data_IF_042717176464
#
_entry.id   IF_042717176464
#
_cell.length_a   1.000
_cell.length_b   1.000
_cell.length_c   1.000
_cell.angle_alpha   90.00
_cell.angle_beta   90.00
_cell.angle_gamma   90.00
#
_symmetry.space_group_name_H-M   'P 1'
#
loop_
_entity.id
_entity.type
_entity.pdbx_description
1 polymer ?
#
# COMPACT_ATOMS: atom_id res chain seq x y z
N UNK A 1 30.08 0.88 -2.10
CA UNK A 1 28.82 1.69 -2.08
C UNK A 1 27.74 0.62 -3.46
N UNK A 2 26.99 0.22 -3.43
CA UNK A 2 26.36 -0.72 -4.36
C UNK A 2 25.65 0.61 -4.91
N UNK A 3 25.29 1.25 -6.67
CA UNK A 3 24.66 1.87 -6.71
C UNK A 3 23.53 1.70 -7.27
N UNK A 4 22.74 2.86 -6.51
CA UNK A 4 21.50 2.80 -6.58
C UNK A 4 20.84 2.44 -7.91
N UNK A 5 19.98 1.39 -8.20
CA UNK A 5 19.35 1.33 -9.38
C UNK A 5 18.25 2.34 -9.71
N UNK A 6 18.81 2.93 -11.06
CA UNK A 6 17.87 4.02 -11.47
C UNK A 6 16.38 4.10 -10.93
N UNK A 7 16.12 3.04 -10.72
CA UNK A 7 14.79 2.31 -10.97
C UNK A 7 14.02 2.51 -9.41
N UNK A 8 15.12 2.85 -8.67
CA UNK A 8 14.52 2.72 -6.75
C UNK A 8 14.35 1.23 -6.37
N UNK A 9 14.82 0.40 -7.10
CA UNK A 9 14.57 -1.30 -7.02
C UNK A 9 13.11 -1.57 -7.04
N UNK A 10 12.33 -0.90 -8.47
CA UNK A 10 11.06 -1.67 -8.40
C UNK A 10 10.98 -2.19 -9.83
N UNK A 11 10.71 -3.11 -9.74
CA UNK A 11 10.55 -4.18 -10.86
C UNK A 11 8.80 -4.25 -11.49
N UNK A 12 8.42 -4.16 -12.49
CA UNK A 12 7.21 -4.07 -12.76
C UNK A 12 6.67 -5.18 -14.27
N UNK A 13 5.76 -5.91 -13.77
CA UNK A 13 5.14 -6.56 -14.87
C UNK A 13 3.95 -6.82 -15.10
N UNK A 14 3.49 -6.54 -16.35
CA UNK A 14 1.99 -6.42 -16.81
C UNK A 14 1.77 -7.61 -17.30
N UNK A 15 0.32 -8.47 -16.81
CA UNK A 15 -0.17 -9.36 -17.58
C UNK A 15 -1.61 -9.21 -17.59
N UNK A 16 -2.13 -8.71 -18.76
CA UNK A 16 -3.93 -8.18 -19.22
C UNK A 16 -3.85 -6.88 -18.42
N UNK A 17 -4.86 -7.38 -17.57
CA UNK A 17 -5.79 -6.50 -16.80
C UNK A 17 -4.68 -5.73 -15.05
N UNK A 18 -3.45 -6.79 -14.76
CA UNK A 18 -2.82 -6.99 -13.66
C UNK A 18 -1.89 -6.63 -13.58
N UNK A 19 -1.57 -5.50 -12.92
CA UNK A 19 -0.06 -5.35 -12.82
C UNK A 19 0.23 -5.70 -11.75
N UNK A 20 1.61 -6.26 -11.65
CA UNK A 20 2.70 -6.84 -10.59
C UNK A 20 3.98 -5.98 -10.23
N UNK A 21 4.17 -5.00 -9.24
CA UNK A 21 5.02 -4.46 -8.51
C UNK A 21 5.74 -5.19 -7.14
N UNK A 22 7.14 -5.43 -7.89
CA UNK A 22 8.01 -5.98 -6.91
C UNK A 22 9.05 -4.83 -6.47
N UNK A 23 9.13 -4.72 -5.18
CA UNK A 23 10.17 -4.31 -4.48
C UNK A 23 11.43 -5.16 -4.46
N UNK A 24 12.43 -5.11 -5.50
CA UNK A 24 13.45 -5.91 -5.98
C UNK A 24 14.56 -6.36 -5.32
N UNK A 25 15.04 -5.85 -4.05
CA UNK A 25 16.20 -5.63 -3.41
C UNK A 25 16.38 -6.99 -2.30
N UNK A 26 16.36 -8.24 -2.50
CA UNK A 26 16.07 -8.99 -1.51
C UNK A 26 17.37 -9.39 -0.61
N UNK A 27 18.10 -9.15 -0.50
CA UNK A 27 19.53 -8.83 0.01
C UNK A 27 19.52 -7.83 1.28
N UNK A 28 18.63 -6.72 1.20
CA UNK A 28 18.56 -6.04 2.00
C UNK A 28 16.88 -6.03 2.58
N UNK A 29 16.26 -7.01 2.41
CA UNK A 29 14.92 -7.36 2.54
C UNK A 29 14.18 -6.24 2.40
N UNK A 30 14.23 -5.74 0.80
CA UNK A 30 12.94 -4.76 -0.01
C UNK A 30 13.51 -3.60 1.21
N UNK A 31 14.22 -3.10 1.37
CA UNK A 31 14.82 -1.59 2.29
C UNK A 31 14.37 -0.71 1.52
N UNK A 32 13.13 0.28 1.51
CA UNK A 32 13.09 1.76 0.87
C UNK A 32 13.59 2.10 1.13
N UNK A 33 13.81 3.75 0.00
CA UNK A 33 14.52 4.80 0.10
C UNK A 33 14.20 5.48 -1.06
N UNK A 34 14.27 6.93 -0.57
CA UNK A 34 13.18 8.17 -1.10
C UNK A 34 13.19 7.77 -2.86
N UNK A 35 14.43 7.49 -3.41
CA UNK A 35 14.09 6.55 -4.77
C UNK A 35 13.02 5.48 -4.86
N UNK A 36 13.14 4.80 -4.09
CA UNK A 36 12.00 4.04 -4.49
C UNK A 36 10.93 4.60 -3.89
N UNK A 37 10.36 5.80 -3.07
CA UNK A 37 9.15 6.14 -3.35
C UNK A 37 8.68 7.03 -4.47
N UNK A 38 9.78 7.57 -4.82
CA UNK A 38 9.64 8.47 -6.39
C UNK A 38 9.76 7.35 -7.13
N UNK A 39 10.12 6.19 -7.40
CA UNK A 39 9.51 5.07 -8.46
C UNK A 39 8.45 4.60 -8.54
N UNK A 40 7.93 4.12 -7.09
CA UNK A 40 6.42 3.92 -7.16
C UNK A 40 5.57 5.08 -7.49
N UNK A 41 5.22 6.38 -7.15
CA UNK A 41 5.27 7.39 -7.68
C UNK A 41 4.83 7.85 -8.89
N UNK A 42 6.12 7.53 -9.72
CA UNK A 42 6.09 7.38 -11.41
C UNK A 42 5.24 6.26 -11.86
N UNK A 43 5.32 4.91 -11.11
CA UNK A 43 4.78 3.47 -11.59
C UNK A 43 3.07 4.36 -11.76
N UNK A 44 2.88 4.98 -10.55
CA UNK A 44 1.45 4.96 -10.32
C UNK A 44 0.81 6.56 -11.72
N UNK A 45 1.78 7.27 -11.59
CA UNK A 45 1.37 8.02 -12.53
C UNK A 45 1.47 7.86 -14.22
N UNK A 46 2.18 6.45 -14.46
CA UNK A 46 2.34 6.10 -15.41
C UNK A 46 1.10 4.88 -16.13
N UNK A 47 0.15 4.88 -14.99
CA UNK A 47 -0.31 3.31 -15.52
C UNK A 47 -1.45 3.61 -16.58
N UNK A 48 -1.68 2.66 -16.90
CA UNK A 48 -2.33 1.90 -18.36
C UNK A 48 -3.99 2.09 -17.93
N UNK A 49 -4.29 2.29 -18.76
CA UNK A 49 -6.35 2.50 -18.59
C UNK A 49 -6.56 0.88 -18.31
N UNK A 50 -6.24 0.09 -19.18
CA UNK A 50 -6.35 -1.25 -18.79
C UNK A 50 -6.27 -2.12 -17.68
N UNK A 51 -5.37 -1.48 -17.02
CA UNK A 51 -4.72 -2.08 -15.71
C UNK A 51 -6.07 -1.58 -14.48
N UNK A 52 -6.93 -2.92 -14.02
CA UNK A 52 -7.70 -3.06 -13.17
C UNK A 52 -7.32 -3.56 -11.83
N UNK A 53 -6.22 -4.04 -11.42
CA UNK A 53 -5.62 -4.73 -10.51
C UNK A 53 -4.20 -4.38 -10.22
N UNK A 54 -3.77 -3.58 -9.13
CA UNK A 54 -2.14 -3.69 -8.81
C UNK A 54 -1.99 -4.58 -7.69
N UNK A 55 -0.90 -5.63 -7.89
CA UNK A 55 -0.21 -6.34 -6.99
C UNK A 55 1.07 -5.50 -6.53
N UNK A 56 1.11 -5.02 -5.22
CA UNK A 56 2.04 -4.98 -4.74
C UNK A 56 3.05 -6.62 -3.84
N UNK A 57 4.21 -6.32 -3.99
CA UNK A 57 4.90 -7.68 -3.47
C UNK A 57 6.67 -7.08 -3.22
N UNK A 58 7.21 -8.12 -2.48
CA UNK A 58 8.41 -8.10 -1.89
C UNK A 58 9.12 -9.22 -3.08
N UNK A 59 10.25 -9.28 -3.80
CA UNK A 59 11.27 -10.11 -3.56
C UNK A 59 11.43 -10.90 -2.68
N UNK A 60 12.39 -12.62 -2.46
CA UNK A 60 12.51 -13.18 -1.79
C UNK A 60 11.86 -13.52 -0.22
N UNK A 61 12.13 -13.39 0.73
CA UNK A 61 11.90 -13.72 2.47
C UNK A 61 11.25 -12.24 3.11
N UNK A 62 11.26 -11.61 2.29
CA UNK A 62 10.28 -10.17 3.26
C UNK A 62 9.47 -9.41 2.04
N UNK A 63 8.43 -9.03 2.55
CA UNK A 63 7.94 -7.79 1.86
C UNK A 63 8.71 -6.35 1.98
N UNK A 64 9.15 -5.86 3.09
CA UNK A 64 10.01 -5.35 3.39
C UNK A 64 10.39 -4.92 4.32
N UNK A 65 11.09 -4.34 4.78
CA UNK A 65 11.80 -4.32 6.50
C UNK A 65 11.60 -2.48 6.32
N UNK A 66 11.47 -1.98 5.58
CA UNK A 66 11.16 -0.54 5.82
C UNK A 66 12.16 0.35 5.19
N UNK A 67 12.95 1.58 5.79
CA UNK A 67 13.45 2.40 5.31
C UNK A 67 14.64 1.99 5.59
N UNK A 68 15.52 2.35 4.54
CA UNK A 68 17.30 2.15 4.68
C UNK A 68 17.75 1.92 5.73
N UNK A 69 18.60 1.50 6.43
CA UNK A 69 19.35 1.91 7.41
C UNK A 69 20.43 2.99 7.63
N UNK A 70 20.66 2.80 6.37
CA UNK A 70 21.76 4.34 6.03
C UNK A 70 20.94 5.60 6.23
N UNK A 71 20.01 5.55 5.83
CA UNK A 71 18.98 6.72 6.33
C UNK A 71 19.07 7.25 7.91
N UNK A 72 19.09 6.24 8.41
CA UNK A 72 19.03 6.75 9.74
C UNK A 72 19.94 7.84 10.60
N UNK A 73 20.65 7.93 9.65
CA UNK A 73 22.30 8.90 10.29
C UNK A 73 21.08 10.74 10.94
N UNK A 74 21.31 11.13 11.97
CA UNK A 74 21.42 12.09 12.41
C UNK A 74 22.48 13.23 11.95
N UNK A 75 23.42 12.18 10.75
CA UNK A 75 24.59 13.33 10.50
C UNK A 75 24.26 13.98 9.07
N UNK A 76 24.43 15.43 8.44
CA UNK A 76 24.13 15.82 7.55
C UNK A 76 24.91 14.70 5.96
N UNK A 77 24.64 14.78 5.15
CA UNK A 77 25.33 14.17 4.00
C UNK A 77 25.13 12.92 3.19
N UNK A 78 23.63 12.38 3.59
CA UNK A 78 23.03 11.40 3.65
C UNK A 78 22.33 11.80 2.89
N UNK A 79 22.51 11.89 1.21
CA UNK A 79 21.23 12.35 0.61
C UNK A 79 19.52 11.91 0.95
N UNK A 80 18.80 12.83 0.93
CA UNK A 80 17.38 11.86 1.43
C UNK A 80 17.40 11.30 3.04
N UNK A 81 18.46 10.95 3.38
CA UNK A 81 19.16 10.62 4.87
C UNK A 81 17.95 11.69 6.22
N UNK A 82 16.92 11.26 7.21
CA UNK A 82 16.35 11.61 8.36
C UNK A 82 17.24 12.80 8.30
N UNK A 83 18.95 12.97 8.82
CA UNK A 83 19.43 14.03 8.96
C UNK A 83 19.53 15.56 8.19
N UNK A 84 19.40 15.27 6.75
CA UNK A 84 19.41 15.89 5.82
C UNK A 84 17.98 16.57 5.80
N UNK A 85 17.03 15.73 6.24
CA UNK A 85 15.64 16.29 5.68
C UNK A 85 15.29 16.59 7.50
N UNK A 86 15.43 16.30 8.42
CA UNK A 86 15.70 17.71 9.81
C UNK A 86 16.23 18.81 9.96
N UNK A 87 16.92 19.17 8.75
CA UNK A 87 17.60 20.23 8.58
C UNK A 87 16.70 21.22 7.76
N UNK A 88 16.08 20.62 7.16
CA UNK A 88 14.97 21.60 6.22
C UNK A 88 14.33 22.10 6.99
N UNK A 89 13.80 24.10 6.37
CA UNK A 89 12.75 24.80 6.82
C UNK A 89 11.34 23.28 6.42
N UNK A 90 10.62 24.13 8.03
CA UNK A 90 9.66 23.26 7.87
C UNK A 90 8.20 23.18 6.60
N UNK A 91 8.41 24.23 6.12
CA UNK A 91 7.29 24.08 4.65
C UNK A 91 7.97 22.77 3.56
N UNK A 92 9.36 23.17 3.54
CA UNK A 92 10.43 22.48 2.57
C UNK A 92 10.34 20.79 3.44
N UNK A 93 10.56 20.77 4.32
CA UNK A 93 10.50 19.05 5.12
C UNK A 93 8.89 18.70 4.49
N UNK A 94 7.72 19.54 4.95
CA UNK A 94 6.68 19.02 4.56
C UNK A 94 6.30 18.88 3.13
N UNK A 95 6.97 19.32 2.35
CA UNK A 95 6.71 19.12 0.36
C UNK A 95 7.64 17.78 0.16
N UNK A 96 9.03 17.63 0.84
CA UNK A 96 9.34 16.24 0.94
C UNK A 96 8.82 15.44 1.58
N UNK A 97 8.00 15.22 2.60
CA UNK A 97 7.34 14.37 3.06
C UNK A 97 6.37 14.00 2.09
N UNK A 98 5.23 15.06 2.00
CA UNK A 98 4.51 15.19 0.54
C UNK A 98 4.68 14.27 -0.65
N UNK A 99 5.75 14.64 -1.14
CA UNK A 99 6.28 13.86 -2.41
C UNK A 99 6.84 12.25 -1.86
N UNK A 100 6.87 11.86 -0.78
CA UNK A 100 7.32 10.73 -0.69
C UNK A 100 5.99 9.62 -0.28
N UNK A 101 4.83 10.70 0.03
CA UNK A 101 3.63 10.04 0.48
C UNK A 101 2.96 9.72 -0.89
N UNK A 102 3.54 10.67 -2.36
CA UNK A 102 2.43 9.87 -3.44
C UNK A 102 3.26 8.66 -3.67
N UNK A 103 4.18 8.19 -3.75
CA UNK A 103 4.62 6.98 -3.79
C UNK A 103 3.63 5.91 -3.13
N UNK A 104 2.79 6.22 -2.12
CA UNK A 104 1.86 5.45 -1.27
C UNK A 104 0.41 5.76 -2.26
N UNK A 105 -0.14 6.75 -1.90
CA UNK A 105 -1.41 7.33 -2.49
C UNK A 105 -2.11 6.52 -3.93
N UNK A 106 -1.50 6.44 -4.57
CA UNK A 106 -1.66 6.04 -5.94
C UNK A 106 -2.48 4.95 -5.80
N UNK A 107 -1.76 3.71 -4.71
CA UNK A 107 -2.37 2.38 -4.80
C UNK A 107 -4.10 2.59 -4.23
N UNK A 108 -4.47 3.58 -4.05
CA UNK A 108 -5.89 3.78 -3.75
C UNK A 108 -6.99 4.91 -4.75
N UNK A 109 -6.04 5.15 -5.90
CA UNK A 109 -6.50 5.90 -7.16
C UNK A 109 -8.12 5.21 -7.39
N UNK A 110 -8.63 6.33 -8.04
CA UNK A 110 -9.84 5.56 -8.66
C UNK A 110 -8.94 4.51 -10.13
N UNK A 111 -10.15 3.99 -10.53
CA UNK A 111 -10.82 2.22 -11.12
C UNK A 111 -9.21 1.61 -11.22
N UNK A 112 -8.64 1.39 -10.26
CA UNK A 112 -7.93 0.48 -9.63
C UNK A 112 -8.13 -0.16 -8.45
N UNK A 113 -8.38 -1.76 -8.42
CA UNK A 113 -7.92 -2.22 -6.91
C UNK A 113 -6.58 -2.48 -6.72
N UNK A 114 -5.73 -2.33 -5.07
CA UNK A 114 -4.27 -2.61 -5.21
C UNK A 114 -4.59 -3.56 -4.27
N UNK A 115 -3.82 -5.07 -4.20
CA UNK A 115 -3.42 -5.77 -2.93
C UNK A 115 -1.87 -6.24 -2.77
N UNK A 116 -1.99 -6.15 -1.66
CA UNK A 116 -0.54 -6.45 -1.09
C UNK A 116 -0.35 -8.32 -0.34
N UNK A 117 1.09 -8.69 -1.54
CA UNK A 117 1.47 -10.02 -0.97
C UNK A 117 2.09 -9.90 0.07
N UNK A 118 2.02 -10.37 0.92
CA UNK A 118 3.04 -9.78 2.34
C UNK A 118 2.90 -11.40 2.84
N UNK A 119 4.83 -11.50 2.39
CA UNK A 119 5.36 -12.41 3.41
C UNK A 119 6.51 -11.94 4.38
N UNK A 120 6.85 -12.51 5.52
CA UNK A 120 7.95 -12.56 6.16
C UNK A 120 7.73 -11.13 7.03
N UNK A 121 8.42 -10.26 6.68
CA UNK A 121 8.35 -8.98 7.15
C UNK A 121 8.11 -7.67 6.71
N UNK A 122 6.86 -6.99 6.90
CA UNK A 122 6.23 -5.66 6.64
C UNK A 122 6.30 -4.52 7.61
N UNK A 123 7.62 -3.72 7.46
CA UNK A 123 7.86 -2.97 8.91
C UNK A 123 8.16 -1.56 8.27
N UNK A 124 7.71 -0.51 9.24
CA UNK A 124 7.58 0.68 8.99
C UNK A 124 7.04 1.26 8.04
N UNK A 125 7.50 1.78 6.67
CA UNK A 125 7.93 2.55 5.51
C UNK A 125 7.27 0.83 4.82
N UNK A 126 7.37 -0.42 4.99
CA UNK A 126 6.97 -1.86 4.28
C UNK A 126 5.42 -1.88 5.21
N UNK A 127 5.28 -1.33 6.03
CA UNK A 127 4.02 -1.58 6.75
C UNK A 127 3.30 -0.68 6.38
N UNK A 128 3.53 0.67 5.55
CA UNK A 128 2.63 1.66 5.64
C UNK A 128 2.76 1.52 4.03
N UNK A 129 3.64 0.54 3.45
CA UNK A 129 3.01 0.25 2.22
C UNK A 129 1.95 -0.89 2.06
N UNK A 130 1.92 -1.61 2.82
CA UNK A 130 0.67 -2.89 2.73
C UNK A 130 -0.33 -1.91 3.02
N UNK A 131 -0.59 -1.17 4.04
CA UNK A 131 -1.68 -0.28 4.19
C UNK A 131 -1.76 0.58 3.18
N UNK A 132 -1.53 1.08 2.88
CA UNK A 132 -1.76 1.62 1.71
C UNK A 132 -1.88 1.30 0.41
N UNK A 133 -1.91 -0.33 0.14
CA UNK A 133 -3.12 -0.94 -0.25
C UNK A 133 -4.83 -1.18 0.00
N UNK A 134 -5.30 -1.68 -0.93
CA UNK A 134 -6.78 -1.85 -0.62
C UNK A 134 -6.81 -3.18 0.32
N UNK A 135 -6.54 -4.44 -0.25
CA UNK A 135 -6.51 -5.96 0.19
C UNK A 135 -4.83 -5.49 0.60
N UNK A 136 -4.82 -6.92 1.73
CA UNK A 136 -3.56 -7.67 2.17
C UNK A 136 -3.87 -9.64 2.10
N UNK A 137 -2.86 -9.65 1.38
CA UNK A 137 -2.78 -11.48 1.95
C UNK A 137 -1.68 -11.33 2.50
N UNK A 138 -1.63 -12.23 3.26
CA UNK A 138 -0.48 -12.48 4.64
C UNK A 138 0.05 -13.90 4.79
N UNK A 139 0.93 -14.56 4.63
CA UNK A 139 1.66 -15.66 4.76
C UNK A 139 1.10 -15.79 6.43
N UNK A 140 1.63 -17.30 6.69
CA UNK A 140 1.13 -17.98 7.93
C UNK A 140 2.28 -17.01 8.73
N UNK A 141 3.90 -17.24 8.57
CA UNK A 141 4.61 -16.22 9.26
C UNK A 141 4.83 -14.16 9.04
N UNK A 142 4.00 -14.12 8.39
CA UNK A 142 3.89 -12.34 8.28
C UNK A 142 4.24 -11.94 9.47
N UNK A 143 4.81 -10.93 9.22
CA UNK A 143 4.29 -9.84 10.64
C UNK A 143 4.69 -7.90 9.68
N UNK A 144 3.40 -7.75 10.47
CA UNK A 144 3.49 -6.13 10.16
C UNK A 144 4.09 -5.32 11.61
N UNK A 145 4.57 -4.24 11.32
CA UNK A 145 5.32 -3.66 12.42
C UNK A 145 5.52 -2.47 11.94
N UNK A 146 4.97 -1.25 13.03
CA UNK A 146 5.02 0.10 12.74
C UNK A 146 5.89 0.74 14.10
N UNK A 147 7.59 0.51 14.03
CA UNK A 147 7.96 0.97 15.34
C UNK A 147 8.58 2.70 15.22
N UNK A 148 7.82 2.95 14.50
CA UNK A 148 8.58 4.67 14.12
C UNK A 148 8.51 5.43 15.66
N UNK A 149 7.02 5.32 16.34
CA UNK A 149 7.39 6.06 17.77
C UNK A 149 8.73 5.39 18.75
N UNK A 150 8.83 4.14 18.32
CA UNK A 150 9.97 3.91 19.15
C UNK A 150 11.55 3.97 18.92
N UNK A 151 11.51 5.02 17.98
CA UNK A 151 12.31 5.38 16.92
C UNK A 151 12.74 7.01 17.22
N UNK A 152 11.45 7.31 17.96
CA UNK A 152 11.13 9.16 17.72
C UNK A 152 11.08 9.95 16.74
N UNK A 153 9.88 8.93 15.85
CA UNK A 153 9.33 9.57 14.78
C UNK A 153 8.10 8.94 14.44
N UNK A 154 7.05 9.31 13.83
CA UNK A 154 5.85 9.27 13.34
C UNK A 154 5.79 8.66 12.01
N UNK A 155 4.84 7.27 12.28
CA UNK A 155 4.17 7.17 10.83
C UNK A 155 3.72 8.11 9.62
N UNK A 156 4.13 8.26 8.53
CA UNK A 156 4.27 9.36 7.84
C UNK A 156 3.76 9.37 6.66
N UNK A 157 4.01 8.29 6.31
CA UNK A 157 3.81 7.58 4.85
C UNK A 157 1.91 6.75 4.11
N UNK A 158 1.35 7.97 5.12
CA UNK A 158 -0.28 7.99 4.92
C UNK A 158 -0.62 6.33 5.66
N UNK A 159 0.14 5.68 5.93
CA UNK A 159 -0.85 4.57 7.21
C UNK A 159 -1.35 4.40 7.92
N UNK A 160 -1.47 5.94 8.87
CA UNK A 160 -1.96 5.64 10.20
C UNK A 160 -3.79 5.93 9.88
N UNK A 161 -4.63 6.63 8.95
CA UNK A 161 -5.60 6.83 8.18
C UNK A 161 -6.23 5.21 8.37
N UNK A 162 -5.63 4.24 6.99
CA UNK A 162 -5.71 3.47 6.90
C UNK A 162 -5.72 1.87 8.18
N UNK A 163 -5.21 2.36 9.04
CA UNK A 163 -4.71 1.48 10.14
C UNK A 163 -5.88 1.32 11.10
N UNK A 164 -6.35 2.88 11.38
CA UNK A 164 -7.24 3.21 11.90
C UNK A 164 -8.97 2.49 11.18
N UNK A 165 -9.24 2.75 9.72
CA UNK A 165 -10.25 2.11 9.57
C UNK A 165 -10.24 1.13 9.41
N UNK A 166 -9.26 0.03 9.49
CA UNK A 166 -8.96 -1.29 9.19
C UNK A 166 -9.23 -1.54 10.79
N UNK A 167 -8.87 -1.14 11.47
CA UNK A 167 -8.60 -2.09 13.15
C UNK A 167 -9.39 -1.28 14.31
N UNK A 168 -10.12 0.26 14.16
CA UNK A 168 -10.43 1.07 14.80
C UNK A 168 -8.75 1.79 16.14
N UNK A 169 -9.35 2.72 16.69
CA UNK A 169 -8.96 3.86 16.78
C UNK A 169 -7.93 3.22 18.54
N UNK A 170 -8.18 2.24 18.98
CA UNK A 170 -8.00 1.98 19.99
C UNK A 170 -6.61 1.13 19.97
N UNK A 171 -6.93 0.05 19.12
CA UNK A 171 -5.81 -1.21 18.18
C UNK A 171 -4.89 0.08 17.67
N UNK A 172 -5.04 0.89 16.56
CA UNK A 172 -4.39 1.51 15.79
C UNK A 172 -3.60 2.39 16.93
N UNK A 173 -3.75 3.14 17.81
CA UNK A 173 -3.06 3.74 19.05
C UNK A 173 -2.18 2.97 19.68
N UNK A 174 -2.61 1.62 19.76
CA UNK A 174 -2.00 0.81 20.49
C UNK A 174 -0.76 0.34 19.80
N UNK A 175 -0.76 -0.36 18.67
CA UNK A 175 0.30 -0.51 17.81
C UNK A 175 1.27 0.36 17.79
N UNK A 176 0.65 1.70 17.02
CA UNK A 176 1.66 2.16 16.83
C UNK A 176 2.74 3.52 17.58
N UNK A 177 2.06 3.04 19.33
CA UNK A 177 3.19 3.68 20.00
C UNK A 177 3.73 2.82 20.50
N UNK A 178 3.23 1.63 20.71
CA UNK A 178 4.14 0.40 21.46
C UNK A 178 5.27 -0.14 20.41
N UNK A 179 5.33 -0.23 19.28
CA UNK A 179 5.61 -0.55 17.86
C UNK A 179 5.92 -1.64 17.76
N UNK A 180 5.05 -2.61 18.69
CA UNK A 180 5.22 -4.25 18.56
C UNK A 180 4.49 -5.14 16.85
N UNK A 181 5.38 -6.35 17.04
CA UNK A 181 4.73 -6.94 15.69
C UNK A 181 3.16 -7.09 16.13
N UNK A 182 2.54 -7.18 14.91
CA UNK A 182 1.12 -7.86 14.33
C UNK A 182 1.44 -8.81 13.97
N UNK A 183 1.09 -10.43 14.47
CA UNK A 183 1.47 -11.40 13.59
C UNK A 183 0.04 -12.06 12.65
N UNK A 184 0.63 -12.64 11.45
CA UNK A 184 -0.42 -13.10 10.97
C UNK A 184 -1.97 -13.22 11.42
N UNK A 185 -1.79 -14.65 12.35
CA UNK A 185 -3.21 -14.62 12.98
C UNK A 185 -3.80 -13.52 13.75
N UNK A 186 -3.28 -12.96 14.20
CA UNK A 186 -3.34 -11.69 15.14
C UNK A 186 -4.55 -10.48 13.74
N UNK A 187 -3.60 -10.76 13.03
CA UNK A 187 -3.78 -9.59 11.95
C UNK A 187 -5.42 -9.95 11.16
N UNK A 188 -5.44 -11.48 11.25
CA UNK A 188 -6.55 -12.09 10.56
C UNK A 188 -7.99 -11.85 11.20
N UNK A 189 -7.63 -11.66 12.64
CA UNK A 189 -8.28 -11.37 13.51
C UNK A 189 -9.21 -10.17 13.88
N UNK A 190 -7.90 -9.36 13.46
CA UNK A 190 -8.21 -7.71 13.79
C UNK A 190 -9.23 -7.15 12.33
N UNK A 191 -9.08 -8.23 11.44
CA UNK A 191 -9.23 -7.09 9.81
C UNK A 191 -8.57 -6.43 9.22
N UNK A 192 -6.98 -6.81 10.11
CA UNK A 192 -5.76 -6.26 9.45
C UNK A 192 -5.69 -6.53 7.85
N UNK A 193 -5.59 -8.42 8.29
CA UNK A 193 -5.06 -9.11 6.94
C UNK A 193 -6.95 -9.82 6.54
N UNK A 194 -7.13 -9.36 5.00
CA UNK A 194 -7.77 -10.52 4.55
C UNK A 194 -8.19 -11.82 4.54
N UNK A 195 -7.25 -12.20 3.99
CA UNK A 195 -6.54 -13.46 3.84
C UNK A 195 -5.10 -13.49 4.59
N UNK A 196 -4.98 -15.04 5.12
CA UNK A 196 -3.72 -15.64 5.66
C UNK A 196 -3.60 -17.23 5.27
N UNK A 197 -2.60 -17.33 4.46
CA UNK A 197 -2.44 -19.11 3.85
C UNK A 197 -0.82 -19.09 4.25
N UNK A 198 -0.64 -20.68 4.05
CA UNK A 198 0.90 -21.02 4.11
C UNK A 198 1.90 -20.30 2.86
N UNK A 199 3.15 -19.91 3.35
CA UNK A 199 3.87 -19.43 2.14
C UNK A 199 4.01 -20.06 0.89
N UNK A 200 3.89 -21.04 0.61
CA UNK A 200 3.98 -21.95 -0.36
C UNK A 200 2.57 -21.54 -1.01
N UNK A 201 1.49 -21.33 -0.83
CA UNK A 201 0.17 -21.05 -1.41
C UNK A 201 0.22 -19.55 -1.86
N UNK A 202 1.03 -18.61 -1.00
CA UNK A 202 1.07 -17.04 -1.71
C UNK A 202 0.37 -16.73 -2.98
N UNK A 203 1.44 -16.68 -3.74
CA UNK A 203 1.02 -16.78 -5.11
C UNK A 203 -0.22 -17.45 -6.01
N UNK A 204 -0.54 -18.28 -6.07
CA UNK A 204 -2.11 -18.75 -6.05
C UNK A 204 -3.21 -18.25 -5.46
N UNK A 205 -2.84 -17.65 -3.87
CA UNK A 205 -4.37 -17.19 -3.36
C UNK A 205 -3.97 -15.33 -3.90
N UNK A 206 -2.97 -15.19 -4.47
CA UNK A 206 -3.19 -13.68 -5.06
C UNK A 206 -3.63 -13.87 -6.52
N UNK A 207 -3.02 -14.96 -7.43
CA UNK A 207 -3.34 -14.88 -8.76
C UNK A 207 -5.42 -15.12 -8.30
N UNK A 208 -5.69 -16.20 -7.76
CA UNK A 208 -7.21 -16.38 -7.80
C UNK A 208 -8.10 -14.95 -6.97
N UNK A 209 -7.52 -13.84 -6.20
CA UNK A 209 -7.95 -13.20 -5.86
C UNK A 209 -8.20 -12.05 -7.00
N UNK A 210 -7.20 -11.57 -7.52
CA UNK A 210 -7.21 -11.33 -8.74
C UNK A 210 -7.94 -11.87 -9.80
N UNK A 211 -7.91 -12.61 -9.93
CA UNK A 211 -8.94 -13.36 -10.88
C UNK A 211 -10.27 -12.72 -11.07
N UNK A 212 -10.70 -13.20 -9.47
CA UNK A 212 -12.20 -12.80 -8.87
C UNK A 212 -12.74 -11.25 -9.14
N UNK A 213 -11.40 -10.33 -8.51
CA UNK A 213 -11.89 -9.00 -8.58
C UNK A 213 -11.83 -8.55 -10.40
N UNK A 214 -10.96 -9.06 -11.51
CA UNK A 214 -11.34 -8.75 -12.72
C UNK A 214 -12.65 -9.35 -13.36
N UNK A 215 -12.75 -10.42 -12.82
CA UNK A 215 -14.08 -11.35 -13.30
C UNK A 215 -15.50 -10.12 -13.86
N UNK A 216 -15.96 -9.37 -13.08
CA UNK A 216 -16.82 -8.53 -12.92
C UNK A 216 -16.82 -7.53 -14.25
N UNK A 217 -17.55 -7.10 -14.81
CA UNK A 217 -17.64 -5.63 -15.55
C UNK A 217 -17.00 -5.01 -15.48
N UNK A 218 -16.11 -4.19 -16.14
CA UNK A 218 -15.20 -3.15 -15.99
C UNK A 218 -15.90 -2.20 -14.75
N UNK A 219 -16.88 -1.43 -15.73
CA UNK A 219 -17.74 -0.30 -15.30
C UNK A 219 -18.45 -0.39 -13.86
N UNK A 220 -19.01 -1.80 -13.86
CA UNK A 220 -19.70 -1.92 -12.32
C UNK A 220 -18.22 -2.32 -11.41
N UNK A 221 -17.51 -2.95 -11.51
CA UNK A 221 -16.60 -3.05 -10.85
C UNK A 221 -16.08 -1.53 -9.73
N UNK A 222 -15.36 -0.78 -11.20
CA UNK A 222 -15.12 0.54 -10.71
C UNK A 222 -16.02 1.53 -9.86
N UNK A 223 -17.35 1.81 -10.25
CA UNK A 223 -18.51 1.97 -9.54
C UNK A 223 -18.28 1.86 -8.34
N UNK A 224 -18.38 0.00 -7.97
CA UNK A 224 -18.24 -0.32 -6.84
C UNK A 224 -17.10 -0.09 -5.92
N UNK A 225 -15.76 -0.16 -6.13
CA UNK A 225 -14.82 0.13 -5.90
C UNK A 225 -14.87 1.61 -5.14
N UNK A 226 -15.27 2.79 -6.14
CA UNK A 226 -15.46 4.14 -5.81
C UNK A 226 -16.39 4.16 -4.47
N UNK A 227 -18.21 3.46 -4.26
CA UNK A 227 -19.08 3.84 -3.39
C UNK A 227 -18.30 3.34 -2.34
N UNK A 228 -17.26 2.17 -2.29
CA UNK A 228 -16.96 1.19 -1.06
C UNK A 228 -15.85 2.41 -0.51
N UNK A 229 -15.08 3.29 -1.49
CA UNK A 229 -14.23 4.23 -0.47
C UNK A 229 -14.78 5.29 -0.19
N UNK A 230 -15.60 5.69 -1.06
CA UNK A 230 -16.30 7.43 -0.58
C UNK A 230 -17.22 6.83 1.10
N UNK A 231 -17.78 5.51 1.11
CA UNK A 231 -18.61 4.95 2.34
C UNK A 231 -18.06 5.18 3.81
N UNK A 232 -16.28 5.53 3.53
CA UNK A 232 -15.50 5.81 4.82
C UNK A 232 -15.53 7.40 5.05
N UNK A 233 -16.18 8.14 4.22
CA UNK A 233 -16.19 9.60 4.42
C UNK A 233 -17.73 10.65 4.61
N UNK A 234 -18.37 9.79 3.53
CA UNK A 234 -19.95 10.11 3.38
C UNK A 234 -20.73 10.00 4.75
N UNK A 235 -21.48 10.84 4.58
CA UNK A 235 -22.66 10.67 6.35
C UNK A 235 -24.06 9.92 5.08
N UNK A 236 -24.93 9.41 6.08
CA UNK A 236 -25.75 8.05 5.36
C UNK A 236 -26.53 8.88 3.94
N UNK A 237 -26.51 10.18 3.66
CA UNK A 237 -27.52 10.57 2.67
C UNK A 237 -26.88 10.74 1.44
N UNK A 238 -25.72 11.52 1.18
CA UNK A 238 -25.00 11.28 0.58
C UNK A 238 -24.21 10.23 0.04
N UNK A 239 -23.62 9.15 0.80
CA UNK A 239 -23.88 7.74 0.40
C UNK A 239 -24.74 7.17 -0.30
N UNK A 240 -26.34 7.18 0.18
CA UNK A 240 -27.49 6.55 -0.48
C UNK A 240 -27.30 7.50 -1.74
N UNK A 241 -27.20 8.60 -2.00
CA UNK A 241 -27.07 9.29 -3.14
C UNK A 241 -26.39 9.08 -4.07
N UNK A 242 -24.78 8.52 -4.01
CA UNK A 242 -23.86 8.32 -4.46
C UNK A 242 -24.01 6.57 -4.88
N UNK A 243 -25.00 5.95 -4.30
CA UNK A 243 -25.14 4.35 -4.60
C UNK A 243 -26.58 4.99 -5.90
N UNK A 244 -27.17 5.23 -5.81
CA UNK A 244 -28.65 5.45 -6.54
C UNK A 244 -28.06 6.05 -7.74
N UNK A 245 -26.72 7.28 -7.86
CA UNK A 245 -26.23 7.98 -9.36
C UNK A 245 -25.63 6.76 -9.67
N UNK A 246 -25.06 6.17 -9.26
CA UNK A 246 -23.75 4.92 -9.41
C UNK A 246 -24.73 3.44 -10.46
N UNK A 247 -25.90 3.05 -9.98
CA UNK A 247 -27.01 2.48 -10.23
C UNK A 247 -27.97 2.78 -11.34
N UNK A 248 -27.92 4.19 -11.50
CA UNK A 248 -28.56 4.45 -12.82
C UNK A 248 -27.80 4.76 -13.67
N UNK A 249 -26.61 4.81 -13.66
CA UNK A 249 -25.05 4.61 -14.90
C UNK A 249 -25.34 3.47 -15.35
N UNK A 250 -25.03 2.19 -14.43
CA UNK A 250 -25.04 1.10 -14.82
C UNK A 250 -26.17 0.39 -15.15
N UNK A 251 -27.42 0.61 -14.90
CA UNK A 251 -28.87 0.43 -15.63
C UNK A 251 -28.70 0.78 -17.09
N UNK A 252 -28.33 2.01 -17.08
CA UNK A 252 -28.34 2.89 -18.78
C UNK A 252 -27.04 2.35 -19.33
N UNK A 253 -25.98 1.27 -19.06
CA UNK A 253 -24.98 0.85 -19.64
C UNK A 253 -25.73 -0.47 -20.00
N UNK A 254 -26.17 -1.29 -19.47
CA UNK A 254 -26.81 -2.45 -19.50
C UNK A 254 -28.01 -2.52 -21.07
N UNK A 255 -28.60 -1.82 -20.69
CA UNK A 255 -29.35 -1.14 -21.69
C UNK A 255 -29.52 -1.08 -22.83
N UNK A 256 -27.98 -0.50 -22.79
CA UNK A 256 -27.24 0.34 -24.20
C UNK A 256 -26.80 -0.97 -25.05
N UNK A 257 -26.04 -1.80 -23.98
CA UNK A 257 -25.11 -2.88 -24.42
C UNK A 257 -26.14 -3.85 -24.94
N UNK A 258 -27.15 -4.08 -25.34
CA UNK A 258 -28.39 -4.62 -25.74
C UNK A 258 -28.53 -4.57 -27.01
#
# INVERSE_FOLDING_TARGET
MTQENANGWIRTEQDGAVLTVTLDRPDQLNAQTPATWAALSAVGASLDDDVRVVVVRGAGRAFSAGLDRSLFSPQPGVAGGLGDLGRLPAEEAQERIRGYQGGFRWLRQPGIVSVAAVQGHAIGAGAQLALACDLRVFTDDAQLRLPEATLGLVPDLTGTSTLVELVGYSRALEICLTGRAVGAAEARAIGLANVVVPAGDLDATVADLTAALIAPPVGASRATAALVRSAVRNDPEAQDAAERAAQVRQLHELVRGR
#
